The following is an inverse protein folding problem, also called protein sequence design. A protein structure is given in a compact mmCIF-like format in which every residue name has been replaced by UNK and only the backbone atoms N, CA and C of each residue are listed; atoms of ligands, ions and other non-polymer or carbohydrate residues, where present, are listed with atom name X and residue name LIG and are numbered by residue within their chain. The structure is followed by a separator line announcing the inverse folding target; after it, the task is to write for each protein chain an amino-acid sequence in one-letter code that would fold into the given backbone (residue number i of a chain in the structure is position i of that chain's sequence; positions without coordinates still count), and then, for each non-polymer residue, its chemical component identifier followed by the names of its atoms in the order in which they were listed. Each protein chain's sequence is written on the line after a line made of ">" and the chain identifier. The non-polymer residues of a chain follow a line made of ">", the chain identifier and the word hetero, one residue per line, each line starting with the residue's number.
data_IF_093293599456
#
_entry.id   IF_093293599456
#
_cell.length_a   1.000
_cell.length_b   1.000
_cell.length_c   1.000
_cell.angle_alpha   90.00
_cell.angle_beta   90.00
_cell.angle_gamma   90.00
#
_symmetry.space_group_name_H-M   'P 1'
#
loop_
_entity.id
_entity.type
_entity.pdbx_description
1 polymer ?
#
# COMPACT_ATOMS: atom_id res chain seq x y z
N UNK A 1 16.94 -10.89 6.45
CA UNK A 1 15.65 -10.15 7.55
C UNK A 1 14.88 -8.84 7.41
N UNK A 2 13.38 -9.11 7.17
CA UNK A 2 12.88 -8.38 6.54
C UNK A 2 12.52 -6.93 7.27
N UNK A 3 12.78 -5.95 5.80
CA UNK A 3 13.25 -4.77 6.29
C UNK A 3 11.97 -4.08 6.64
N UNK A 4 10.81 -4.25 5.72
CA UNK A 4 9.56 -3.42 6.85
C UNK A 4 8.82 -4.52 6.92
N UNK A 5 8.82 -5.58 7.57
CA UNK A 5 7.82 -6.63 7.92
C UNK A 5 6.51 -7.23 6.58
N UNK A 6 5.48 -7.90 6.79
CA UNK A 6 5.05 -8.88 5.70
C UNK A 6 3.29 -8.59 5.84
N UNK A 7 2.85 -8.07 6.41
CA UNK A 7 1.63 -7.20 6.40
C UNK A 7 1.84 -5.68 6.28
N UNK A 8 1.97 -4.61 5.56
CA UNK A 8 1.80 -3.40 5.26
C UNK A 8 0.42 -3.01 4.53
N UNK A 9 0.14 -1.86 5.60
CA UNK A 9 -1.25 -1.41 5.39
C UNK A 9 -0.69 0.02 4.16
N UNK A 10 -1.66 0.22 3.00
CA UNK A 10 -1.87 1.22 1.96
C UNK A 10 -2.82 2.20 2.35
N UNK A 11 -2.41 3.51 3.76
CA UNK A 11 -3.19 3.54 4.92
C UNK A 11 -4.42 4.74 3.97
N UNK A 12 -5.24 4.89 3.76
CA UNK A 12 -5.93 6.41 3.79
C UNK A 12 -5.96 7.36 4.31
N UNK A 13 -5.87 8.50 3.33
CA UNK A 13 -5.78 9.94 4.11
C UNK A 13 -7.03 10.35 4.39
N UNK A 14 -7.06 10.57 6.05
CA UNK A 14 -8.39 10.90 6.32
C UNK A 14 -8.68 12.36 6.30
N UNK A 15 -9.37 13.12 5.73
CA UNK A 15 -10.09 14.50 5.85
C UNK A 15 -11.12 15.12 6.74
N UNK A 16 -11.58 16.06 7.05
CA UNK A 16 -12.27 16.67 7.48
C UNK A 16 -13.48 17.10 6.56
N UNK A 17 -14.64 17.81 7.17
CA UNK A 17 -15.83 18.32 6.52
C UNK A 17 -15.33 19.29 5.49
N UNK A 18 -14.57 19.98 5.54
CA UNK A 18 -14.23 21.20 4.97
C UNK A 18 -13.04 20.32 3.65
N UNK A 19 -12.81 19.18 3.71
CA UNK A 19 -11.96 18.42 2.36
C UNK A 19 -10.00 18.79 2.79
N UNK A 20 -9.90 19.04 4.43
CA UNK A 20 -8.29 19.25 4.64
C UNK A 20 -7.75 18.13 5.11
N UNK A 21 -7.13 17.48 5.41
CA UNK A 21 -6.01 16.56 6.23
C UNK A 21 -6.55 16.66 6.84
N UNK A 22 -6.96 16.27 7.76
CA UNK A 22 -7.76 15.49 9.44
C UNK A 22 -6.26 14.26 9.98
N UNK A 23 -5.35 15.31 10.35
CA UNK A 23 -4.10 14.64 10.96
C UNK A 23 -3.86 14.15 12.38
N UNK A 24 -4.88 14.27 13.17
CA UNK A 24 -5.50 13.77 14.42
C UNK A 24 -6.09 12.55 14.14
N UNK A 25 -6.68 12.33 13.10
CA UNK A 25 -7.69 11.14 12.91
C UNK A 25 -6.72 10.44 12.07
N UNK A 26 -5.73 10.92 11.49
CA UNK A 26 -4.45 9.67 10.84
C UNK A 26 -3.95 9.07 11.85
N UNK A 27 -3.83 10.03 12.65
CA UNK A 27 -2.86 9.47 14.14
C UNK A 27 -3.91 8.39 14.58
N UNK A 28 -5.13 8.53 14.54
CA UNK A 28 -5.85 7.57 15.64
C UNK A 28 -5.89 5.68 14.81
N UNK A 29 -6.01 6.44 13.28
CA UNK A 29 -5.87 5.34 12.25
C UNK A 29 -4.23 4.48 11.98
N UNK A 30 -3.73 5.60 12.35
CA UNK A 30 -2.16 4.56 12.12
C UNK A 30 -2.40 3.97 13.37
N UNK A 31 -2.51 4.26 14.68
CA UNK A 31 -2.26 3.25 15.59
C UNK A 31 -3.17 2.30 16.31
N UNK A 32 -4.33 2.80 15.69
CA UNK A 32 -6.04 1.48 14.84
C UNK A 32 -4.81 0.38 14.08
N UNK A 33 -4.59 0.63 13.06
CA UNK A 33 -3.98 -0.61 11.61
C UNK A 33 -3.03 -1.03 12.95
N UNK A 34 -1.73 -1.02 13.29
CA UNK A 34 -1.25 -1.41 14.26
C UNK A 34 -1.29 -2.37 15.44
N UNK A 35 -2.70 -1.97 15.79
CA UNK A 35 -3.44 -2.71 16.94
C UNK A 35 -4.30 -3.84 16.34
N UNK A 36 -4.54 -3.63 14.88
CA UNK A 36 -5.56 -4.56 14.27
C UNK A 36 -3.96 -5.51 13.18
N UNK A 37 -2.69 -5.59 13.39
CA UNK A 37 -2.22 -6.31 13.14
C UNK A 37 -1.27 -5.95 11.72
N UNK A 38 -1.29 -4.38 11.56
CA UNK A 38 -0.16 -4.04 10.17
C UNK A 38 1.24 -4.21 10.89
N UNK A 39 2.43 -4.72 10.27
CA UNK A 39 3.85 -4.27 10.72
C UNK A 39 3.86 -2.92 10.54
N UNK A 40 3.29 -2.22 9.01
CA UNK A 40 4.19 -1.12 9.22
C UNK A 40 2.41 -0.58 7.75
N UNK A 41 3.13 0.94 7.40
CA UNK A 41 1.79 1.35 7.15
C UNK A 41 2.87 2.56 5.78
N UNK A 42 1.85 2.46 4.40
CA UNK A 42 2.07 3.00 3.39
C UNK A 42 1.21 4.29 3.15
N UNK A 43 1.90 5.50 3.57
CA UNK A 43 1.39 6.96 3.68
C UNK A 43 1.74 7.41 2.07
N UNK A 44 0.55 8.09 1.81
CA UNK A 44 0.24 8.87 0.62
C UNK A 44 0.93 7.94 -0.79
N UNK A 45 0.28 6.65 -0.60
CA UNK A 45 -0.03 5.85 -1.84
C UNK A 45 -0.96 6.22 -2.61
N UNK A 46 -1.17 5.27 -3.65
CA UNK A 46 -2.70 5.61 -4.35
C UNK A 46 -3.67 5.14 -3.32
N UNK A 47 -4.03 4.73 -2.23
CA UNK A 47 -5.28 4.10 -1.53
C UNK A 47 -5.36 5.76 -0.53
N UNK A 48 -4.00 6.30 -0.21
CA UNK A 48 -4.07 7.85 0.51
C UNK A 48 -4.42 8.98 -0.33
N UNK A 49 -4.80 8.80 -1.51
CA UNK A 49 -5.09 9.93 -2.60
C UNK A 49 -4.13 10.67 -2.85
N UNK A 50 -2.40 10.40 -3.00
CA UNK A 50 -1.37 11.21 -3.32
C UNK A 50 -1.64 12.08 -4.22
N UNK A 51 -2.35 11.73 -5.44
CA UNK A 51 -2.61 13.11 -6.60
C UNK A 51 -3.03 14.13 -6.21
N UNK A 52 -4.00 14.29 -5.14
CA UNK A 52 -4.72 15.24 -4.62
C UNK A 52 -4.05 15.91 -3.13
N UNK A 53 -3.25 15.39 -3.00
CA UNK A 53 -1.96 15.89 -1.74
C UNK A 53 -1.38 16.81 -2.19
N UNK A 54 -0.96 18.06 -1.59
CA UNK A 54 -0.01 18.96 -1.80
C UNK A 54 1.45 18.17 -1.46
N UNK A 55 2.58 18.80 -1.44
CA UNK A 55 3.61 18.57 -0.74
C UNK A 55 3.72 18.62 0.93
N UNK A 56 2.91 19.84 1.41
CA UNK A 56 2.95 20.21 2.67
C UNK A 56 2.24 19.22 3.11
N UNK A 57 1.22 19.03 2.93
CA UNK A 57 0.17 17.86 3.28
C UNK A 57 0.84 16.76 3.22
N UNK A 58 1.69 15.94 2.42
CA UNK A 58 2.11 14.63 2.47
C UNK A 58 3.45 14.62 3.63
N UNK A 59 4.17 16.11 3.79
CA UNK A 59 5.54 15.78 4.50
C UNK A 59 4.94 15.92 5.79
N UNK A 60 3.77 16.82 6.22
CA UNK A 60 3.16 16.73 7.85
C UNK A 60 2.52 15.32 7.67
N UNK A 61 2.07 14.93 6.72
CA UNK A 61 1.31 13.11 7.13
C UNK A 61 2.24 12.40 7.05
N UNK A 62 3.34 12.45 6.61
CA UNK A 62 4.66 11.61 7.03
C UNK A 62 5.52 11.81 8.77
N UNK A 63 5.22 13.29 8.99
CA UNK A 63 5.74 13.60 10.32
C UNK A 63 4.78 13.34 11.28
N UNK A 64 3.70 13.31 11.16
CA UNK A 64 2.41 13.18 12.01
C UNK A 64 2.32 11.63 12.26
N UNK A 65 2.07 10.83 11.10
CA UNK A 65 2.06 9.23 11.09
C UNK A 65 3.32 8.81 12.24
N UNK A 66 4.74 9.20 11.60
CA UNK A 66 5.70 8.50 12.05
C UNK A 66 5.85 8.48 13.79
N UNK A 67 5.13 9.88 14.10
CA UNK A 67 5.55 10.57 15.09
C UNK A 67 4.35 9.31 16.51
N UNK A 68 3.78 8.45 15.70
CA UNK A 68 2.56 7.90 16.43
C UNK A 68 3.25 6.43 16.24
N UNK A 69 3.74 5.97 15.11
CA UNK A 69 4.14 4.91 14.97
C UNK A 69 5.54 4.30 15.79
N UNK A 70 6.04 5.00 15.90
CA UNK A 70 7.58 5.24 16.65
C UNK A 70 8.20 4.04 15.98
N UNK A 71 8.61 2.98 16.90
CA UNK A 71 9.39 1.87 16.96
C UNK A 71 8.59 0.71 16.43
N UNK A 72 7.19 1.06 16.82
CA UNK A 72 5.86 -0.02 16.55
C UNK A 72 5.63 -1.17 15.02
N UNK A 73 6.04 -0.12 14.00
CA UNK A 73 6.25 -0.20 12.92
C UNK A 73 6.78 0.30 12.27
N UNK A 74 6.80 -0.08 10.55
CA UNK A 74 7.71 1.03 9.78
C UNK A 74 7.03 2.02 9.03
N UNK A 75 7.10 3.27 8.61
CA UNK A 75 6.11 4.20 7.40
C UNK A 75 6.78 4.04 6.18
N UNK A 76 6.28 4.22 5.24
CA UNK A 76 6.87 3.97 4.05
C UNK A 76 6.20 5.32 3.48
N UNK A 77 6.97 6.29 2.67
CA UNK A 77 6.27 7.38 2.21
C UNK A 77 6.45 6.99 0.36
N UNK A 78 4.84 7.71 0.33
CA UNK A 78 4.90 7.82 -0.84
C UNK A 78 5.19 8.88 -1.85
N UNK A 79 6.17 8.73 -2.53
CA UNK A 79 7.20 10.00 -3.23
C UNK A 79 7.36 9.95 -4.93
N UNK A 80 6.70 8.54 -5.08
CA UNK A 80 7.17 8.58 -6.56
C UNK A 80 6.14 9.37 -7.34
N UNK A 81 6.42 9.55 -8.52
CA UNK A 81 6.05 10.98 -9.28
C UNK A 81 5.91 10.54 -11.23
N UNK A 82 5.27 10.87 -11.88
CA UNK A 82 5.81 11.21 -13.56
C UNK A 82 6.83 12.10 -13.65
N UNK A 83 7.08 12.69 -12.73
CA UNK A 83 8.41 13.86 -12.66
C UNK A 83 9.69 13.24 -12.25
N UNK A 84 10.79 12.89 -12.58
CA UNK A 84 11.64 12.37 -11.79
C UNK A 84 12.53 13.67 -10.59
N UNK A 85 12.48 15.07 -10.98
CA UNK A 85 12.57 16.15 -10.22
C UNK A 85 12.18 16.63 -9.24
N UNK A 86 10.62 16.38 -9.41
CA UNK A 86 9.66 16.08 -7.94
C UNK A 86 9.75 15.36 -7.17
N UNK A 87 10.25 13.44 -7.49
CA UNK A 87 10.07 12.25 -7.26
C UNK A 87 11.44 12.94 -6.05
N UNK A 88 12.57 13.29 -6.75
CA UNK A 88 13.83 13.26 -5.70
C UNK A 88 13.88 14.36 -4.72
N UNK A 89 12.84 15.30 -4.87
CA UNK A 89 12.75 16.82 -4.05
C UNK A 89 11.69 15.94 -3.24
N UNK A 90 10.58 15.40 -2.95
CA UNK A 90 9.95 14.93 -2.40
C UNK A 90 10.64 13.83 -1.55
N UNK A 91 11.53 12.71 -2.17
CA UNK A 91 11.74 11.99 -1.29
C UNK A 91 13.15 12.32 -0.28
N UNK A 92 13.41 13.13 -0.97
CA UNK A 92 15.11 14.06 0.49
C UNK A 92 14.52 14.74 0.88
N UNK A 93 13.09 14.91 1.04
CA UNK A 93 12.52 16.00 2.36
C UNK A 93 11.47 14.65 3.23
N UNK A 94 10.96 13.99 2.47
CA UNK A 94 10.52 12.88 3.15
C UNK A 94 11.55 12.10 3.93
N UNK A 95 12.66 11.72 3.96
CA UNK A 95 14.15 11.69 4.38
C UNK A 95 14.36 12.54 5.87
N UNK A 96 13.98 13.68 5.75
CA UNK A 96 14.03 14.23 6.50
C UNK A 96 13.02 14.14 8.03
N UNK A 97 11.83 13.48 7.76
CA UNK A 97 10.69 13.61 8.40
C UNK A 97 10.73 12.02 8.99
N UNK A 98 12.01 11.46 8.84
CA UNK A 98 12.12 10.19 9.68
C UNK A 98 11.70 9.24 9.19
N UNK A 99 10.68 9.07 8.17
CA UNK A 99 10.18 7.54 7.64
C UNK A 99 11.05 6.63 7.48
N UNK A 100 10.59 5.34 7.30
CA UNK A 100 11.43 4.15 7.28
C UNK A 100 12.01 3.50 5.46
N UNK A 101 11.03 4.09 4.72
CA UNK A 101 11.60 4.09 3.49
C UNK A 101 10.73 4.55 2.62
N UNK A 102 10.75 4.69 1.34
CA UNK A 102 9.52 5.36 0.32
C UNK A 102 9.17 4.37 -0.66
N UNK A 103 8.24 4.32 -1.38
CA UNK A 103 7.33 4.28 -2.19
C UNK A 103 7.28 4.86 -3.44
N UNK A 104 7.91 4.00 -4.82
CA UNK A 104 7.93 4.84 -5.99
C UNK A 104 7.01 4.52 -6.88
N UNK A 105 6.28 4.82 -7.69
CA UNK A 105 5.59 4.39 -8.27
C UNK A 105 5.82 4.65 -10.07
N UNK A 106 5.60 3.65 -10.40
CA UNK A 106 6.40 3.50 -12.14
C UNK A 106 5.28 4.91 -12.65
N UNK A 107 6.32 5.88 -13.50
CA UNK A 107 5.74 6.60 -14.00
C UNK A 107 4.45 6.65 -14.38
N UNK A 108 3.25 7.51 -14.65
CA UNK A 108 1.91 7.54 -15.32
C UNK A 108 1.76 8.79 -16.17
N UNK A 109 1.08 8.32 -17.30
CA UNK A 109 0.87 9.35 -18.08
C UNK A 109 1.92 9.69 -19.40
N UNK A 110 3.12 10.15 -19.25
CA UNK A 110 4.32 10.00 -19.87
C UNK A 110 4.40 8.87 -20.30
N UNK A 111 4.39 7.51 -20.47
CA UNK A 111 4.19 6.58 -20.80
C UNK A 111 6.71 6.14 -21.06
N UNK A 112 7.21 6.36 -20.63
CA UNK A 112 8.70 6.09 -20.55
C UNK A 112 9.09 4.45 -20.82
N UNK A 113 9.72 4.80 -21.47
CA UNK A 113 10.30 3.24 -22.01
C UNK A 113 11.01 2.81 -21.01
N UNK A 114 11.67 1.33 -21.05
CA UNK A 114 12.05 0.65 -19.99
C UNK A 114 13.42 1.55 -19.79
N UNK A 115 14.36 1.90 -20.62
CA UNK A 115 15.56 2.66 -19.98
C UNK A 115 15.50 3.90 -19.48
N UNK A 116 14.25 4.61 -20.01
CA UNK A 116 13.94 5.76 -19.06
C UNK A 116 13.34 5.11 -18.06
N UNK A 117 12.61 4.10 -17.74
CA UNK A 117 12.51 4.08 -15.86
C UNK A 117 13.55 3.67 -15.56
N UNK A 118 14.21 2.87 -15.78
CA UNK A 118 16.08 2.32 -15.21
C UNK A 118 16.11 3.67 -14.63
N UNK A 119 16.81 4.75 -15.73
CA UNK A 119 17.49 6.06 -15.40
C UNK A 119 16.31 6.94 -14.16
N UNK A 120 15.56 6.91 -14.27
CA UNK A 120 14.52 7.64 -13.49
C UNK A 120 14.06 6.81 -12.17
N UNK A 121 14.46 5.45 -11.92
CA UNK A 121 14.94 4.87 -10.03
C UNK A 121 15.79 5.16 -9.68
N UNK A 122 16.75 4.66 -11.23
CA UNK A 122 18.19 5.05 -10.18
C UNK A 122 18.20 6.28 -10.13
N UNK A 123 18.25 7.24 -10.27
CA UNK A 123 18.19 8.70 -10.41
C UNK A 123 17.92 8.96 -8.77
N UNK A 124 16.35 8.76 -8.63
CA UNK A 124 15.62 8.90 -7.14
C UNK A 124 16.68 8.34 -5.85
N UNK A 125 17.39 6.95 -6.26
CA UNK A 125 18.15 6.14 -5.32
C UNK A 125 19.32 6.51 -5.41
N UNK A 126 20.34 6.96 -6.12
CA UNK A 126 21.40 8.43 -5.83
C UNK A 126 21.42 8.90 -4.84
N UNK A 127 20.06 9.89 -4.31
CA UNK A 127 20.03 10.91 -4.38
C UNK A 127 19.13 10.70 -2.91
N UNK A 128 18.84 9.60 -2.36
CA UNK A 128 18.34 9.14 -0.74
C UNK A 128 19.52 8.59 -0.27
N UNK A 129 19.82 7.99 1.36
CA UNK A 129 19.95 6.80 2.05
C UNK A 129 18.54 5.94 1.97
N UNK A 130 17.29 6.40 1.89
CA UNK A 130 16.16 5.31 2.60
C UNK A 130 15.94 4.34 1.38
N UNK A 131 15.85 3.09 1.81
CA UNK A 131 15.36 2.12 1.43
C UNK A 131 13.98 2.28 0.35
N UNK A 132 14.24 1.98 -1.02
CA UNK A 132 13.05 2.11 -1.95
C UNK A 132 12.35 1.22 -2.43
N UNK A 133 11.43 1.09 -1.91
CA UNK A 133 10.29 0.10 -2.85
C UNK A 133 9.94 0.86 -4.32
N UNK A 134 10.18 -0.14 -5.34
CA UNK A 134 9.50 0.26 -6.68
C UNK A 134 8.04 -0.54 -6.46
N UNK A 135 7.05 0.40 -7.38
CA UNK A 135 5.54 -0.04 -7.42
C UNK A 135 5.41 -0.03 -9.14
N UNK A 136 4.63 -1.19 -9.37
CA UNK A 136 4.24 -1.57 -10.55
C UNK A 136 2.61 -1.54 -10.43
N UNK A 137 2.23 -1.15 -11.11
CA UNK A 137 0.59 -0.76 -11.27
C UNK A 137 0.08 -0.44 -12.72
N UNK A 138 0.48 -1.09 -13.63
CA UNK A 138 0.12 -1.34 -15.31
C UNK A 138 -1.60 -0.95 -15.10
N UNK A 139 -2.38 -1.55 -14.69
CA UNK A 139 -3.88 -1.20 -14.49
C UNK A 139 -4.02 0.43 -14.19
N UNK A 140 -3.22 1.06 -14.11
CA UNK A 140 -3.62 2.83 -13.14
C UNK A 140 -2.21 3.89 -13.93
N UNK A 141 -1.02 3.38 -14.40
CA UNK A 141 0.31 3.89 -15.19
C UNK A 141 -0.24 4.00 -16.41
N UNK A 142 -0.69 2.61 -17.10
CA UNK A 142 -0.36 2.19 -18.62
C UNK A 142 0.54 1.53 -18.59
N UNK A 143 1.78 1.81 -17.79
CA UNK A 143 2.64 1.81 -18.36
C UNK A 143 3.46 0.85 -16.95
N UNK A 144 4.05 -0.55 -17.59
CA UNK A 144 4.47 -1.50 -16.67
C UNK A 144 5.84 -1.41 -16.44
N UNK A 145 6.98 -1.80 -15.67
CA UNK A 145 8.16 -2.14 -15.37
C UNK A 145 8.17 -3.78 -15.80
N UNK A 146 8.99 -3.69 -16.56
CA UNK A 146 9.34 -5.35 -17.21
C UNK A 146 10.26 -5.84 -15.70
N UNK A 147 9.89 -7.54 -16.26
CA UNK A 147 11.36 -8.27 -15.22
C UNK A 147 12.60 -7.89 -15.29
N UNK A 148 12.95 -8.07 -16.55
CA UNK A 148 14.65 -7.47 -16.99
C UNK A 148 14.80 -5.92 -16.41
N UNK A 149 13.85 -5.20 -16.21
CA UNK A 149 14.72 -3.97 -15.86
C UNK A 149 14.11 -3.66 -14.16
N UNK A 150 13.09 -4.45 -13.70
CA UNK A 150 13.01 -4.82 -12.18
C UNK A 150 14.47 -5.42 -11.88
N UNK A 151 14.95 -6.23 -12.17
CA UNK A 151 15.91 -7.12 -12.00
C UNK A 151 17.27 -6.17 -11.96
N UNK A 152 17.07 -5.61 -12.82
CA UNK A 152 18.79 -4.91 -13.12
C UNK A 152 18.28 -3.56 -11.99
N UNK A 153 17.11 -3.11 -11.37
CA UNK A 153 17.10 -2.31 -10.94
C UNK A 153 17.38 -2.79 -9.01
N UNK A 154 17.19 -4.22 -9.05
CA UNK A 154 17.59 -4.63 -7.82
C UNK A 154 19.30 -4.83 -7.54
N UNK A 155 19.70 -4.65 -8.59
CA UNK A 155 21.40 -4.33 -8.25
C UNK A 155 22.05 -3.36 -7.47
N UNK A 156 20.97 -2.32 -7.29
CA UNK A 156 21.09 -0.86 -6.76
C UNK A 156 21.08 -0.91 -5.16
N UNK A 157 21.71 -0.73 -4.52
CA UNK A 157 21.95 -1.11 -3.00
C UNK A 157 21.00 -0.76 -2.21
N UNK A 158 20.24 0.35 -2.24
CA UNK A 158 18.79 0.68 -1.65
C UNK A 158 17.64 0.54 -2.43
N UNK A 159 17.84 0.53 -3.47
CA UNK A 159 16.27 -0.30 -4.54
C UNK A 159 16.03 -1.99 -3.49
N UNK A 160 15.35 -1.97 -2.56
CA UNK A 160 14.96 -3.21 -1.08
C UNK A 160 14.35 -4.34 -1.79
N UNK A 161 12.95 -3.63 -3.19
CA UNK A 161 11.94 -4.25 -3.47
C UNK A 161 11.18 -3.60 -4.44
N UNK A 162 10.09 -4.34 -4.43
CA UNK A 162 8.67 -3.87 -5.54
C UNK A 162 7.49 -4.55 -4.69
N UNK A 163 6.80 -3.70 -5.22
CA UNK A 163 5.08 -3.66 -4.80
C UNK A 163 4.47 -4.15 -6.11
N UNK A 164 3.78 -5.32 -6.47
CA UNK A 164 3.67 -5.74 -7.41
C UNK A 164 2.07 -6.27 -7.74
N UNK A 165 1.62 -5.22 -8.44
CA UNK A 165 0.02 -5.05 -9.02
C UNK A 165 -0.28 -5.36 -10.20
N UNK A 166 0.81 -5.88 -11.63
CA UNK A 166 0.73 -6.63 -12.50
C UNK A 166 -0.40 -7.52 -12.72
N UNK A 167 -0.95 -8.47 -11.71
CA UNK A 167 -1.80 -9.56 -12.26
C UNK A 167 -0.68 -10.45 -12.83
N UNK A 168 0.66 -10.44 -13.31
CA UNK A 168 1.03 -11.12 -14.25
C UNK A 168 1.99 -12.66 -13.70
N UNK A 169 1.79 -13.41 -12.94
CA UNK A 169 2.26 -14.08 -11.97
C UNK A 169 4.25 -14.91 -12.97
N UNK A 170 3.90 -14.84 -14.19
CA UNK A 170 4.75 -15.20 -14.81
C UNK A 170 5.71 -14.07 -14.62
N UNK A 171 5.75 -12.80 -14.46
CA UNK A 171 6.52 -11.71 -14.71
C UNK A 171 7.21 -12.02 -12.75
N UNK A 172 6.41 -11.95 -11.95
CA UNK A 172 6.74 -11.79 -10.88
C UNK A 172 7.35 -12.99 -10.85
N UNK A 173 7.28 -14.23 -10.84
CA UNK A 173 8.25 -15.54 -10.96
C UNK A 173 9.79 -15.23 -11.35
N UNK A 174 9.83 -14.55 -12.51
CA UNK A 174 10.93 -14.12 -13.09
C UNK A 174 11.66 -12.91 -12.40
N UNK A 175 10.61 -11.92 -11.51
CA UNK A 175 11.74 -11.52 -10.79
C UNK A 175 11.95 -11.56 -9.81
N UNK A 176 11.22 -12.81 -9.13
CA UNK A 176 11.87 -13.46 -7.84
C UNK A 176 13.15 -14.27 -7.80
N UNK A 177 12.99 -14.86 -9.44
CA UNK A 177 14.13 -15.93 -9.54
C UNK A 177 15.40 -15.04 -9.94
N UNK A 178 15.61 -14.00 -10.57
CA UNK A 178 16.66 -12.88 -11.22
C UNK A 178 16.80 -12.29 -10.49
N UNK A 179 16.03 -11.43 -9.65
CA UNK A 179 16.68 -10.41 -8.11
C UNK A 179 17.31 -10.48 -7.43
N UNK A 180 18.19 -9.85 -6.67
CA UNK A 180 19.16 -9.97 -5.34
C UNK A 180 18.42 -10.84 -4.68
N UNK A 181 18.76 -11.94 -3.81
CA UNK A 181 18.61 -12.92 -3.13
C UNK A 181 17.17 -12.07 -1.93
N UNK A 182 18.10 -10.61 -1.39
CA UNK A 182 17.41 -9.95 -0.39
C UNK A 182 16.02 -8.97 -0.65
N UNK A 183 15.91 -8.86 -2.08
CA UNK A 183 14.88 -8.45 -2.85
C UNK A 183 13.89 -8.86 -2.57
N UNK A 184 12.96 -7.41 -2.28
CA UNK A 184 11.38 -7.72 -1.59
C UNK A 184 10.35 -7.72 -2.83
N UNK A 185 9.46 -8.66 -2.63
CA UNK A 185 8.51 -8.87 -3.75
C UNK A 185 7.38 -9.44 -2.62
N UNK A 186 5.98 -7.62 -2.75
CA UNK A 186 5.47 -7.75 -2.28
C UNK A 186 3.51 -7.63 -2.94
N UNK A 187 3.11 -8.67 -2.96
CA UNK A 187 1.77 -8.37 -3.34
C UNK A 187 1.19 -7.12 -3.42
N UNK A 188 1.03 -6.43 -4.85
CA UNK A 188 -0.03 -5.32 -4.52
C UNK A 188 -1.23 -4.98 -4.30
N UNK A 189 -1.85 -6.26 -5.04
CA UNK A 189 -3.66 -6.61 -4.76
C UNK A 189 -4.05 -7.72 -3.61
N UNK A 190 -4.71 -7.18 -2.70
CA UNK A 190 -5.38 -8.66 -1.85
C UNK A 190 -5.43 -9.94 -1.97
N UNK A 191 -6.05 -9.91 -3.27
CA UNK A 191 -6.65 -11.04 -3.57
C UNK A 191 -5.45 -11.58 -4.36
N UNK A 192 -4.40 -11.64 -5.04
CA UNK A 192 -2.86 -11.99 -5.33
C UNK A 192 -1.93 -12.52 -4.33
N UNK A 193 -2.15 -11.93 -2.78
CA UNK A 193 -1.63 -12.26 -1.68
C UNK A 193 -0.53 -13.93 -2.00
N UNK A 194 -2.14 -14.65 -1.32
CA UNK A 194 -1.53 -16.14 -1.59
C UNK A 194 -0.77 -16.67 -3.01
N UNK A 195 -1.42 -16.31 -4.09
CA UNK A 195 -0.36 -17.09 -4.50
C UNK A 195 1.10 -16.35 -5.12
N UNK A 196 1.02 -14.79 -4.57
CA UNK A 196 2.60 -14.47 -4.87
C UNK A 196 3.51 -14.70 -3.89
N UNK A 197 2.82 -15.10 -2.58
CA UNK A 197 3.36 -16.07 -1.73
C UNK A 197 4.09 -17.63 -2.14
N UNK A 198 2.95 -18.39 -2.57
CA UNK A 198 3.52 -19.53 -3.00
C UNK A 198 4.70 -19.36 -4.21
N UNK A 199 5.12 -18.27 -4.79
CA UNK A 199 6.28 -17.54 -6.04
C UNK A 199 7.40 -17.88 -5.02
N UNK A 200 6.76 -17.13 -3.67
CA UNK A 200 8.38 -16.62 -2.72
C UNK A 200 8.35 -15.18 -2.50
N UNK A 201 7.42 -14.65 -2.91
CA UNK A 201 6.93 -12.99 -2.36
C UNK A 201 7.13 -12.71 -0.75
N UNK A 202 7.41 -12.06 -0.35
CA UNK A 202 7.49 -11.50 0.93
C UNK A 202 6.00 -11.53 1.97
N UNK A 203 5.06 -10.64 1.48
CA UNK A 203 4.13 -10.37 1.81
C UNK A 203 3.00 -9.62 1.13
N UNK A 204 2.36 -8.44 1.79
CA UNK A 204 1.25 -7.83 1.23
C UNK A 204 1.39 -6.19 1.25
N UNK A 205 1.49 -5.00 0.69
CA UNK A 205 1.05 -3.89 0.81
C UNK A 205 -0.84 -3.40 0.38
N UNK A 206 -1.85 -3.85 1.22
CA UNK A 206 -2.99 -4.50 1.61
C UNK A 206 -4.06 -3.12 1.69
N UNK A 207 -4.93 -3.48 1.05
CA UNK A 207 -6.28 -2.35 1.26
C UNK A 207 -7.15 -2.97 2.49
N UNK A 208 -7.40 -3.97 1.84
CA UNK A 208 -8.31 -4.87 3.24
C UNK A 208 -7.93 -5.31 4.72
N UNK A 209 -7.15 -4.70 4.78
CA UNK A 209 -6.51 -4.63 6.14
C UNK A 209 -6.68 -3.36 7.04
N UNK A 210 -6.80 -2.37 6.61
CA UNK A 210 -8.12 -1.45 7.29
C UNK A 210 -8.80 -1.97 7.81
N UNK A 211 -9.73 -3.35 7.39
CA UNK A 211 -10.87 -4.06 8.59
C UNK A 211 -10.35 -5.04 8.92
N UNK A 212 -9.47 -5.90 8.00
CA UNK A 212 -9.65 -7.16 8.52
C UNK A 212 -8.00 -7.84 8.83
N UNK A 213 -7.12 -6.90 9.63
CA UNK A 213 -5.58 -6.90 9.57
C UNK A 213 -5.37 -8.29 9.89
N UNK A 214 -5.97 -8.54 11.02
CA UNK A 214 -5.69 -9.84 12.15
C UNK A 214 -6.00 -10.89 11.61
N UNK A 215 -6.81 -10.67 10.45
CA UNK A 215 -7.17 -12.37 9.59
C UNK A 215 -6.30 -12.36 8.29
N UNK A 216 -6.29 -10.99 8.11
CA UNK A 216 -5.23 -11.14 6.65
C UNK A 216 -3.17 -11.80 7.41
N UNK A 217 -2.80 -10.79 8.72
CA UNK A 217 -1.70 -11.62 9.43
C UNK A 217 -1.58 -13.29 9.37
N UNK A 218 -2.87 -13.25 10.13
CA UNK A 218 -2.99 -15.16 10.57
C UNK A 218 -2.86 -15.60 9.08
N UNK A 219 -3.40 -15.34 7.80
CA UNK A 219 -3.20 -15.96 6.38
C UNK A 219 -1.71 -16.52 5.92
N UNK A 220 -1.15 -14.98 6.36
CA UNK A 220 0.30 -14.90 6.07
C UNK A 220 1.11 -15.93 7.16
N UNK A 221 1.20 -15.75 8.47
CA UNK A 221 1.78 -16.37 9.33
C UNK A 221 1.12 -17.97 9.17
N UNK A 222 -0.03 -18.38 8.98
CA UNK A 222 -0.19 -19.80 8.31
C UNK A 222 0.88 -20.48 7.08
N UNK A 223 0.66 -19.81 5.84
CA UNK A 223 1.61 -20.12 5.20
C UNK A 223 2.91 -20.11 5.52
N UNK A 224 3.62 -19.27 5.98
CA UNK A 224 4.65 -18.69 6.34
C UNK A 224 5.28 -20.68 7.39
N UNK A 225 4.24 -20.74 8.16
CA UNK A 225 4.35 -21.81 9.08
C UNK A 225 4.25 -23.26 8.31
N UNK A 226 4.15 -22.80 6.79
CA UNK A 226 3.53 -24.38 6.47
C UNK A 226 2.31 -24.98 6.50
N UNK A 227 1.10 -24.27 7.16
CA UNK A 227 0.11 -24.85 7.27
C UNK A 227 -0.78 -24.49 5.50
N UNK A 228 -0.35 -24.85 4.63
CA UNK A 228 -0.79 -24.24 3.26
C UNK A 228 -2.25 -24.06 3.32
N UNK A 229 -2.85 -25.80 3.60
CA UNK A 229 -4.17 -25.79 3.39
C UNK A 229 -4.88 -24.63 4.16
N UNK A 230 -4.57 -24.14 5.18
CA UNK A 230 -5.08 -23.32 6.66
C UNK A 230 -4.81 -22.05 5.92
N UNK A 231 -3.46 -21.31 5.51
CA UNK A 231 -3.45 -20.25 4.41
C UNK A 231 -4.55 -19.93 3.52
N UNK A 232 -4.10 -21.29 2.53
CA UNK A 232 -5.36 -20.90 1.29
C UNK A 232 -6.79 -20.76 1.71
N UNK A 233 -7.38 -21.50 2.37
CA UNK A 233 -8.83 -21.30 2.94
C UNK A 233 -9.21 -20.27 3.40
N UNK A 234 -8.02 -19.25 4.33
CA UNK A 234 -8.34 -18.23 5.26
C UNK A 234 -8.33 -17.49 3.46
N UNK A 235 -7.18 -17.56 2.42
CA UNK A 235 -7.37 -16.89 1.63
C UNK A 235 -9.10 -16.56 1.07
N UNK A 236 -9.40 -17.70 0.35
CA UNK A 236 -10.38 -18.09 0.19
C UNK A 236 -11.86 -17.39 0.18
N UNK A 237 -11.51 -17.42 2.16
CA UNK A 237 -12.65 -16.77 2.80
C UNK A 237 -12.41 -14.92 2.52
N UNK A 238 -11.26 -14.71 2.49
CA UNK A 238 -11.04 -13.20 2.64
C UNK A 238 -11.48 -12.37 1.19
N UNK A 239 -11.61 -12.97 -0.18
CA UNK A 239 -12.04 -13.18 -1.82
C UNK A 239 -13.30 -12.18 -1.50
N UNK A 240 -14.40 -12.56 -0.76
CA UNK A 240 -15.51 -11.71 -1.35
C UNK A 240 -15.25 -10.47 -0.50
N UNK A 241 -14.59 -10.15 0.85
CA UNK A 241 -14.00 -8.92 0.98
C UNK A 241 -13.15 -8.13 0.01
N UNK A 242 -12.50 -8.92 -0.28
CA UNK A 242 -11.29 -7.86 -1.36
C UNK A 242 -12.19 -7.40 -2.60
N UNK A 243 -13.45 -8.12 -3.41
CA UNK A 243 -14.18 -8.11 -4.23
C UNK A 243 -15.32 -6.73 -3.87
N UNK A 244 -15.45 -6.43 -2.55
CA UNK A 244 -16.20 -5.69 -2.53
C UNK A 244 -15.37 -3.83 -1.94
N UNK A 245 -14.73 -4.45 -1.46
CA UNK A 245 -13.36 -3.20 -1.38
C UNK A 245 -12.77 -2.19 -2.43
N UNK A 246 -13.02 -3.15 -3.68
CA UNK A 246 -12.84 -2.72 -5.19
C UNK A 246 -14.05 -2.95 -6.38
N UNK A 247 -15.02 -2.86 -5.52
CA UNK A 247 -16.25 -3.00 -6.63
C UNK A 247 -16.12 -1.45 -7.24
N UNK A 248 -15.73 -0.33 -6.99
CA UNK A 248 -15.38 0.76 -7.72
C UNK A 248 -13.83 0.97 -7.21
N UNK A 249 -13.44 2.02 -8.16
CA UNK A 249 -11.55 2.73 -7.55
C UNK A 249 -11.84 2.82 -6.34
N UNK A 250 -10.56 2.09 -6.18
CA UNK A 250 -10.16 2.50 -4.60
C UNK A 250 -9.24 3.99 -4.57
N UNK A 251 -9.40 4.44 -3.46
CA UNK A 251 -10.12 4.37 -2.12
C UNK A 251 -11.64 4.11 -1.62
N UNK A 252 -12.45 4.64 -2.82
CA UNK A 252 -13.65 4.86 -2.58
C UNK A 252 -14.19 3.93 -1.60
N UNK A 253 -14.43 2.50 -1.79
CA UNK A 253 -14.90 1.63 -1.01
C UNK A 253 -14.38 1.15 0.46
N UNK A 254 -12.92 1.49 0.64
CA UNK A 254 -12.83 1.32 1.78
C UNK A 254 -13.04 3.01 2.84
N UNK A 255 -12.90 4.11 2.27
CA UNK A 255 -13.12 5.08 2.68
C UNK A 255 -14.53 4.98 3.43
N UNK A 256 -15.54 4.40 2.45
CA UNK A 256 -17.36 4.41 2.66
C UNK A 256 -17.29 3.32 3.84
N UNK A 257 -16.26 2.16 3.71
CA UNK A 257 -16.71 0.60 4.63
C UNK A 257 -16.31 1.76 6.32
N UNK A 258 -14.97 2.05 6.25
CA UNK A 258 -14.79 2.88 7.91
C UNK A 258 -15.52 3.73 7.95
N UNK A 259 -16.45 5.12 7.45
CA UNK A 259 -16.98 5.92 8.02
C UNK A 259 -18.33 4.95 8.68
N UNK A 260 -19.05 3.86 7.31
CA UNK A 260 -20.26 2.98 7.84
C UNK A 260 -20.36 2.48 9.15
N UNK A 261 -18.58 2.11 9.53
CA UNK A 261 -18.46 1.14 10.21
C UNK A 261 -17.98 2.30 11.66
N UNK A 262 -18.43 3.64 11.86
CA UNK A 262 -18.02 4.73 12.64
C UNK A 262 -16.61 4.85 12.74
N UNK A 263 -16.18 4.67 11.78
CA UNK A 263 -14.52 5.19 11.83
C UNK A 263 -14.37 6.71 11.10
N UNK A 264 -14.76 7.77 11.63
CA UNK A 264 -14.78 8.88 10.48
C UNK A 264 -13.44 9.56 10.36
N UNK A 265 -13.61 9.39 8.86
CA UNK A 265 -12.35 9.38 7.71
C UNK A 265 -12.51 10.48 6.51
N UNK A 266 -13.74 10.89 6.97
CA UNK A 266 -13.89 11.81 5.80
C UNK A 266 -14.46 11.37 4.60
N UNK A 267 -14.66 12.10 3.49
CA UNK A 267 -15.34 12.05 1.90
C UNK A 267 -13.78 11.94 1.40
N UNK A 268 -13.84 11.18 0.42
CA UNK A 268 -12.52 11.34 -1.03
C UNK A 268 -12.52 12.43 -1.32
N UNK A 269 -11.40 13.28 -1.59
CA UNK A 269 -11.43 14.56 -2.34
C UNK A 269 -10.90 14.35 -3.92
N UNK A 270 -12.40 15.37 -4.36
CA UNK A 270 -12.44 14.94 -6.03
C UNK A 270 -10.83 15.09 -6.61
N UNK A 271 -11.18 14.50 -7.86
CA UNK A 271 -12.09 14.26 -8.41
C UNK A 271 -12.67 12.57 -8.61
N UNK A 272 -12.21 11.90 -6.76
CA UNK A 272 -12.75 10.76 -6.68
C UNK A 272 -14.17 11.81 -5.43
N UNK A 273 -15.23 10.66 -5.57
CA UNK A 273 -16.50 10.89 -4.96
C UNK A 273 -16.75 9.49 -4.06
N UNK A 274 -18.02 9.93 -3.35
CA UNK A 274 -18.31 8.85 -2.56
C UNK A 274 -19.19 7.97 -3.84
N UNK A 275 -19.22 6.64 -2.99
CA UNK A 275 -20.27 5.70 -3.94
C UNK A 275 -21.27 5.51 -4.19
N UNK A 276 -21.70 5.57 -5.62
CA UNK A 276 -23.67 5.21 -5.67
C UNK A 276 -24.19 4.19 -4.39
N UNK A 277 -25.35 3.90 -5.04
CA UNK A 277 -26.00 3.51 -3.86
C UNK A 277 -25.87 1.57 -4.24
N UNK A 278 -25.55 1.34 -5.73
CA UNK A 278 -25.50 -0.19 -5.85
C UNK A 278 -24.19 -0.81 -5.16
N UNK A 279 -22.98 0.37 -5.35
CA UNK A 279 -21.88 -0.20 -4.32
C UNK A 279 -21.94 0.00 -3.03
N UNK A 280 -22.65 0.56 -2.49
CA UNK A 280 -22.63 1.04 -0.80
C UNK A 280 -23.74 -0.24 -0.83
N UNK A 281 -24.36 -0.59 -1.05
CA UNK A 281 -25.39 -1.98 -0.85
C UNK A 281 -23.96 -3.56 -0.50
N UNK A 282 -23.80 -3.23 -1.50
CA UNK A 282 -22.39 -4.46 -2.11
C UNK A 282 -21.63 -4.62 -0.29
N UNK A 283 -20.96 -3.27 -0.39
CA UNK A 283 -19.86 -2.87 0.73
C UNK A 283 -20.82 -3.51 2.35
N UNK A 284 -22.01 -2.79 2.46
CA UNK A 284 -22.66 -2.83 3.59
C UNK A 284 -22.57 -3.92 4.28
N UNK A 285 -23.19 -5.37 2.63
CA UNK A 285 -24.18 -6.52 3.06
C UNK A 285 -22.65 -7.46 3.00
N UNK A 286 -21.77 -7.18 2.31
CA UNK A 286 -19.95 -7.97 2.59
C UNK A 286 -20.11 -7.43 4.16
N UNK A 287 -19.75 -6.05 4.81
CA UNK A 287 -19.44 -5.86 5.85
C UNK A 287 -20.17 -6.76 6.91
N UNK A 288 -21.36 -7.37 6.97
CA UNK A 288 -22.26 -7.80 7.99
C UNK A 288 -21.48 -9.56 8.23
N UNK A 289 -20.82 -10.16 6.89
CA UNK A 289 -20.28 -11.39 6.84
C UNK A 289 -18.75 -11.21 7.51
N UNK A 290 -18.14 -10.37 8.06
CA UNK A 290 -16.75 -10.52 8.36
C UNK A 290 -16.56 -9.85 9.89
N UNK A 291 -15.45 -10.70 10.55
CA UNK A 291 -15.49 -9.55 12.08
C UNK A 291 -14.60 -9.02 11.53
N UNK A 292 -15.07 -7.36 12.02
CA UNK A 292 -13.59 -6.79 11.57
C UNK A 292 -12.68 -6.13 12.54
N UNK A 293 -11.53 -5.97 12.54
CA UNK A 293 -10.51 -6.29 13.67
C UNK A 293 -9.85 -4.89 13.89
N UNK A 294 -10.17 -3.84 12.80
CA UNK A 294 -10.18 -2.75 13.40
C UNK A 294 -10.60 -1.73 14.44
N UNK A 295 -10.14 -1.32 15.47
CA UNK A 295 -10.67 -0.84 16.76
C UNK A 295 -11.34 0.11 16.77
N UNK A 296 -12.53 -0.04 16.84
CA UNK A 296 -13.53 1.17 16.82
C UNK A 296 -14.38 0.94 17.72
N UNK A 297 -14.73 2.46 18.52
CA UNK A 297 -15.45 2.45 19.20
C UNK A 297 -17.20 1.85 19.31
N UNK A 298 -17.54 1.28 20.01
CA UNK A 298 -18.76 0.48 19.60
C UNK A 298 -19.54 2.11 19.98
N UNK A 299 -20.16 2.46 19.34
CA UNK A 299 -21.22 2.84 19.19
C UNK A 299 -22.29 2.59 20.69
N UNK A 300 -22.35 3.65 22.24
CA UNK A 300 -22.83 3.49 22.97
C UNK A 300 -24.38 3.21 22.52
#
# INVERSE_FOLDING_TARGET
>A
METFGRLLTAMITPFDAEGKVDYAQAKKLAKALLDSGSDGLVVSGTTGECPTLTREEKLQLFTEVKSVVGNRGTVIAGTGNYSTAESIGLTKEAEKTGVDGCLLVVPYYNRPTQDGLYEHFKAIAQETSLPCLLYNVPSRTVTSLSAETCIKLSQIDNIVGVKEASVNFEQIAKIIQGANKDFLVYSGNDGDTFPILCLGGCGVISVISHLVGLQFRQMIEDYIQGNIEKAASAHRNLLPLVSAMFVVANPIPVKYALNYLGFSVGKPRLPLTEPDEKPKVVIEQTLKNFKIDLPIATRA
#
